data_IF_496527289171
#
_entry.id   IF_496527289171
#
_cell.length_a   1.000
_cell.length_b   1.000
_cell.length_c   1.000
_cell.angle_alpha   90.00
_cell.angle_beta   90.00
_cell.angle_gamma   90.00
#
_symmetry.space_group_name_H-M   'P 1'
#
loop_
_entity.id
_entity.type
_entity.pdbx_description
1 polymer ?
#
# COMPACT_ATOMS: atom_id res chain seq x y z
N UNK A 1 -9.90 5.21 0.66
CA UNK A 1 -10.65 6.65 1.08
C UNK A 1 -12.08 5.91 1.49
N UNK A 2 -12.72 6.78 1.88
CA UNK A 2 -13.42 6.93 3.21
C UNK A 2 -15.59 6.10 2.43
N UNK A 3 -15.27 5.77 1.81
CA UNK A 3 -16.33 4.84 0.48
C UNK A 3 -16.11 4.03 1.26
N UNK A 4 -14.84 2.86 1.61
CA UNK A 4 -14.90 1.53 2.05
C UNK A 4 -15.93 1.24 3.79
N UNK A 5 -15.41 2.45 4.05
CA UNK A 5 -16.57 2.36 5.75
C UNK A 5 -17.54 2.88 5.44
N UNK A 6 -18.49 3.75 5.06
CA UNK A 6 -19.36 4.40 4.55
C UNK A 6 -20.63 4.00 3.98
N UNK A 7 -20.16 2.68 2.70
CA UNK A 7 -20.65 2.19 1.99
C UNK A 7 -20.72 0.44 2.24
N UNK A 8 -19.83 0.13 3.85
CA UNK A 8 -19.39 -1.10 4.42
C UNK A 8 -19.15 -2.03 3.83
N UNK A 9 -17.97 -1.64 2.72
CA UNK A 9 -17.70 -2.39 1.29
C UNK A 9 -16.67 -3.83 2.56
N UNK A 10 -15.83 -3.72 3.61
CA UNK A 10 -15.22 -4.25 4.01
C UNK A 10 -16.35 -6.10 4.40
N UNK A 11 -17.39 -5.40 5.37
CA UNK A 11 -18.60 -6.40 5.67
C UNK A 11 -19.17 -7.06 4.49
N UNK A 12 -19.50 -6.23 2.98
CA UNK A 12 -20.04 -6.95 2.47
C UNK A 12 -19.24 -7.91 1.54
N UNK A 13 -17.77 -7.43 1.51
CA UNK A 13 -16.86 -8.54 1.17
C UNK A 13 -16.53 -10.02 2.15
N UNK A 14 -16.39 -9.25 3.42
CA UNK A 14 -16.51 -10.39 4.34
C UNK A 14 -17.60 -11.58 4.28
N UNK A 15 -18.81 -10.77 3.60
CA UNK A 15 -20.09 -11.79 3.55
C UNK A 15 -20.25 -12.54 2.45
N UNK A 16 -19.85 -12.04 1.59
CA UNK A 16 -19.50 -12.59 0.23
C UNK A 16 -19.31 -14.05 -0.16
N UNK A 17 -19.28 -14.67 -1.32
CA UNK A 17 -18.57 -15.87 -1.23
C UNK A 17 -17.47 -16.07 -2.76
N UNK A 18 -17.24 -14.10 -2.55
CA UNK A 18 -16.06 -14.08 -3.59
C UNK A 18 -14.30 -15.20 -2.71
N UNK A 19 -14.35 -15.98 -3.56
CA UNK A 19 -12.84 -16.62 -3.94
C UNK A 19 -11.77 -16.30 -4.67
N UNK A 20 -11.59 -15.20 -4.85
CA UNK A 20 -10.55 -14.47 -5.62
C UNK A 20 -9.36 -13.85 -4.58
N UNK A 21 -8.15 -13.50 -5.29
CA UNK A 21 -7.77 -12.77 -4.33
C UNK A 21 -7.74 -11.16 -3.73
N UNK A 22 -7.11 -10.85 -2.77
CA UNK A 22 -6.89 -10.05 -1.94
C UNK A 22 -6.15 -9.12 -2.14
N UNK A 23 -6.14 -7.95 -2.33
CA UNK A 23 -4.73 -6.83 -2.42
C UNK A 23 -5.21 -5.66 -1.30
N UNK A 24 -4.57 -5.58 -0.33
CA UNK A 24 -4.55 -4.74 0.86
C UNK A 24 -3.27 -3.27 0.57
N UNK A 25 -3.41 -2.32 1.06
CA UNK A 25 -2.44 -1.34 1.18
C UNK A 25 -2.29 -1.76 3.57
N UNK A 26 -1.23 -1.05 3.25
CA UNK A 26 -0.87 -1.06 4.47
C UNK A 26 -1.54 -0.32 5.68
N UNK A 27 -2.21 1.04 5.04
CA UNK A 27 -3.07 1.41 5.50
C UNK A 27 -4.53 1.03 5.64
N UNK A 28 -4.91 0.03 4.86
CA UNK A 28 -6.08 -0.66 5.59
C UNK A 28 -6.05 -1.94 5.77
N UNK A 29 -5.04 -2.57 6.38
CA UNK A 29 -4.75 -4.34 6.48
C UNK A 29 -5.37 -4.53 7.79
N UNK A 30 -5.28 -3.78 8.64
CA UNK A 30 -5.96 -3.73 10.40
C UNK A 30 -7.45 -3.60 10.05
N UNK A 31 -7.87 -2.61 9.40
CA UNK A 31 -9.52 -2.38 9.36
C UNK A 31 -10.11 -3.32 8.70
N UNK A 32 -9.54 -3.72 7.82
CA UNK A 32 -9.72 -5.33 6.52
C UNK A 32 -9.96 -6.68 7.54
N UNK A 33 -8.90 -6.88 8.28
CA UNK A 33 -8.81 -8.01 9.27
C UNK A 33 -10.02 -7.79 10.21
N UNK A 34 -10.44 -6.91 11.01
CA UNK A 34 -11.52 -5.84 11.77
C UNK A 34 -13.03 -6.58 11.42
N UNK A 35 -13.20 -6.45 10.02
CA UNK A 35 -14.46 -6.49 9.52
C UNK A 35 -14.50 -8.07 8.72
N UNK A 36 -13.75 -8.43 9.07
CA UNK A 36 -13.68 -10.13 8.78
C UNK A 36 -12.93 -10.59 7.13
N UNK A 37 -12.21 -9.75 6.55
CA UNK A 37 -11.90 -10.04 5.58
C UNK A 37 -10.25 -10.29 5.89
N UNK A 38 -9.98 -12.33 6.25
CA UNK A 38 -8.98 -12.34 6.53
C UNK A 38 -8.27 -14.10 5.86
N UNK A 39 -7.20 -13.55 6.00
CA UNK A 39 -6.47 -14.96 5.06
C UNK A 39 -6.93 -16.63 5.39
N UNK A 40 -8.12 -16.43 6.38
CA UNK A 40 -8.05 -17.76 6.54
C UNK A 40 -9.71 -17.70 5.65
N UNK A 41 -10.23 -16.63 5.49
CA UNK A 41 -11.61 -16.63 4.14
C UNK A 41 -11.15 -17.03 2.76
N UNK A 42 -9.65 -15.94 2.54
CA UNK A 42 -9.43 -15.34 1.23
C UNK A 42 -7.75 -15.88 1.41
N UNK A 43 -7.68 -16.99 1.21
CA UNK A 43 -6.14 -17.88 1.02
C UNK A 43 -5.11 -17.23 0.20
N UNK A 44 -5.67 -16.09 -0.53
CA UNK A 44 -4.86 -15.70 -1.34
C UNK A 44 -4.14 -13.94 -1.03
N UNK A 45 -4.11 -13.52 -0.04
CA UNK A 45 -4.16 -12.50 0.66
C UNK A 45 -2.69 -12.09 0.41
N UNK A 46 -2.59 -10.39 0.25
CA UNK A 46 -1.66 -9.98 0.07
C UNK A 46 -1.75 -8.36 0.63
N UNK A 47 -0.59 -7.76 1.30
CA UNK A 47 -0.65 -6.41 1.44
C UNK A 47 0.65 -5.46 1.54
N UNK A 48 0.43 -4.50 0.55
CA UNK A 48 1.77 -3.73 0.16
C UNK A 48 1.66 -2.31 0.70
N UNK A 49 3.29 -2.11 0.76
CA UNK A 49 3.24 -0.89 1.35
C UNK A 49 4.95 -0.43 0.52
N UNK A 50 4.85 1.01 0.69
CA UNK A 50 5.75 1.51 -0.16
C UNK A 50 6.12 2.60 0.78
N UNK A 51 5.82 3.58 1.11
CA UNK A 51 6.37 4.29 2.20
C UNK A 51 7.54 3.78 3.37
N UNK A 52 8.35 4.66 3.05
CA UNK A 52 9.11 4.91 4.16
C UNK A 52 9.01 5.91 5.20
N UNK A 53 7.88 6.35 5.38
CA UNK A 53 7.72 6.76 7.21
C UNK A 53 7.83 5.67 8.16
N UNK A 54 8.79 5.65 8.95
CA UNK A 54 9.02 5.01 9.75
C UNK A 54 7.94 4.85 11.38
N UNK A 55 7.83 6.19 11.83
CA UNK A 55 6.67 6.29 12.41
C UNK A 55 5.56 5.64 11.94
N UNK A 56 4.86 6.73 10.88
CA UNK A 56 3.63 6.74 10.76
C UNK A 56 2.97 5.41 10.13
N UNK A 57 4.12 4.56 9.26
CA UNK A 57 3.71 3.06 8.92
C UNK A 57 3.82 2.69 9.90
N UNK A 58 4.56 2.20 10.87
CA UNK A 58 5.04 1.00 12.04
C UNK A 58 3.31 0.91 12.23
N UNK A 59 2.51 1.80 12.64
CA UNK A 59 0.72 1.85 13.41
C UNK A 59 0.09 0.59 12.99
N UNK A 60 0.39 0.58 11.26
CA UNK A 60 0.00 0.00 10.65
C UNK A 60 0.07 -1.20 10.96
N UNK A 61 1.30 -1.74 11.11
CA UNK A 61 1.57 -3.16 11.83
C UNK A 61 0.92 -3.93 13.23
N UNK A 62 1.08 -2.82 13.65
CA UNK A 62 1.40 -2.92 15.32
C UNK A 62 0.00 -3.27 15.85
N UNK A 63 -0.68 -4.54 15.50
CA UNK A 63 -1.81 -5.18 15.95
C UNK A 63 -2.06 -6.84 16.37
N UNK A 64 -2.80 -7.07 17.10
CA UNK A 64 -2.51 -8.42 17.21
C UNK A 64 -3.14 -9.33 16.43
N UNK A 65 -4.00 -8.81 15.30
CA UNK A 65 -5.11 -9.23 14.19
C UNK A 65 -3.01 -9.67 12.87
N UNK A 66 -2.44 -8.47 12.91
CA UNK A 66 -1.73 -8.77 12.49
C UNK A 66 -0.32 -10.24 12.92
N UNK A 67 -0.58 -9.99 14.02
CA UNK A 67 0.67 -11.12 14.62
C UNK A 67 -0.19 -12.82 14.25
N UNK A 68 -1.00 -12.34 14.60
CA UNK A 68 -2.25 -13.89 14.20
C UNK A 68 -2.61 -13.82 12.36
N UNK A 69 -2.37 -13.13 12.13
CA UNK A 69 -2.50 -13.40 10.58
C UNK A 69 -0.96 -13.40 9.52
N UNK A 70 0.20 -12.97 10.24
CA UNK A 70 1.09 -12.48 9.32
C UNK A 70 1.76 -13.38 8.49
N UNK A 71 1.65 -14.64 8.85
CA UNK A 71 1.98 -15.90 8.41
C UNK A 71 1.32 -16.41 6.98
N UNK A 72 0.35 -16.11 7.24
CA UNK A 72 -0.62 -16.26 5.64
C UNK A 72 -0.47 -15.00 4.60
N UNK A 73 -0.03 -14.20 4.92
CA UNK A 73 -0.52 -12.73 4.51
C UNK A 73 1.32 -12.46 3.37
N UNK A 74 1.02 -12.37 2.16
CA UNK A 74 2.03 -12.11 1.57
C UNK A 74 2.34 -10.57 1.30
N UNK A 75 3.58 -10.34 1.96
CA UNK A 75 3.76 -8.25 2.25
C UNK A 75 4.42 -8.11 1.00
N UNK A 76 4.02 -7.50 0.41
CA UNK A 76 4.88 -6.88 -1.30
C UNK A 76 5.49 -5.26 -0.51
N UNK A 77 6.73 -5.52 -0.47
CA UNK A 77 7.49 -3.86 -0.14
C UNK A 77 8.34 -3.74 -0.68
N UNK A 78 7.66 -2.31 -0.94
CA UNK A 78 9.18 -1.27 -1.73
C UNK A 78 10.62 -1.30 -1.14
N UNK A 79 11.78 -1.53 -1.97
CA UNK A 79 13.19 -1.28 -1.35
C UNK A 79 13.00 0.08 -0.38
N UNK A 80 12.76 0.80 -0.58
CA UNK A 80 12.22 2.58 0.39
C UNK A 80 11.32 2.13 1.73
N UNK A 81 10.43 1.06 1.63
CA UNK A 81 10.39 0.96 2.83
C UNK A 81 11.12 0.88 4.35
N UNK A 82 10.64 1.70 5.26
CA UNK A 82 10.86 1.57 6.62
C UNK A 82 11.50 0.45 6.92
N UNK A 83 12.99 0.31 7.80
CA UNK A 83 13.50 -1.06 7.99
C UNK A 83 12.59 -1.81 9.70
N UNK A 84 12.06 -0.91 10.36
CA UNK A 84 11.30 -1.09 11.20
C UNK A 84 9.97 -2.01 10.94
N UNK A 85 9.23 -1.70 9.50
CA UNK A 85 8.55 -2.29 9.31
C UNK A 85 8.68 -3.75 8.69
N UNK A 86 9.74 -3.56 8.01
CA UNK A 86 10.03 -4.93 7.51
C UNK A 86 10.98 -6.43 8.83
N UNK A 87 11.41 -5.37 10.19
CA UNK A 87 11.69 -6.10 10.77
C UNK A 87 10.16 -6.86 11.34
N UNK A 88 9.37 -5.42 11.92
CA UNK A 88 7.53 -6.21 12.32
C UNK A 88 7.45 -7.21 11.90
N UNK A 89 7.45 -7.11 10.30
CA UNK A 89 6.95 -8.24 9.22
C UNK A 89 7.35 -9.49 9.50
N UNK A 90 8.84 -9.69 9.73
CA UNK A 90 9.80 -10.72 9.64
C UNK A 90 9.65 -11.08 11.30
N UNK A 91 9.31 -10.97 12.38
CA UNK A 91 9.40 -10.96 13.62
C UNK A 91 7.68 -11.82 14.23
N UNK A 92 6.80 -11.39 13.41
CA UNK A 92 6.03 -11.60 13.11
C UNK A 92 5.13 -13.41 12.09
N UNK A 93 6.09 -13.51 11.72
CA UNK A 93 6.45 -14.58 10.57
C UNK A 93 6.18 -14.25 9.54
N UNK A 94 6.12 -12.94 8.80
CA UNK A 94 5.40 -12.93 7.49
C UNK A 94 6.09 -12.88 6.38
N UNK A 95 5.90 -13.52 5.47
CA UNK A 95 6.91 -13.46 4.62
C UNK A 95 7.01 -11.91 3.17
N UNK A 96 7.89 -11.39 3.29
CA UNK A 96 8.25 -10.49 2.00
C UNK A 96 8.96 -10.51 1.27
N UNK A 97 8.00 -9.94 -0.32
CA UNK A 97 8.06 -10.02 -1.08
C UNK A 97 8.88 -8.79 -1.61
N UNK A 98 10.01 -8.48 -2.57
CA UNK A 98 10.61 -7.25 -2.60
C UNK A 98 10.47 -6.58 -4.15
N UNK A 99 10.11 -5.18 -4.26
CA UNK A 99 10.18 -4.53 -5.37
C UNK A 99 11.11 -3.21 -5.37
N UNK A 100 11.22 -2.47 -6.58
CA UNK A 100 11.44 -1.27 -6.65
C UNK A 100 10.78 0.17 -7.00
N UNK A 101 10.22 0.63 -6.35
CA UNK A 101 9.21 1.61 -7.21
C UNK A 101 10.14 2.35 -9.00
N UNK A 102 9.79 2.64 -9.57
CA UNK A 102 10.23 3.55 -10.77
C UNK A 102 10.06 5.05 -10.18
N UNK A 103 11.15 5.75 -10.08
CA UNK A 103 11.20 6.82 -9.45
C UNK A 103 11.37 7.99 -10.77
N UNK A 104 11.80 7.32 -11.99
CA UNK A 104 11.59 8.32 -13.29
C UNK A 104 11.19 7.57 -14.26
N UNK A 105 10.85 7.95 -15.65
CA UNK A 105 10.69 7.10 -16.89
C UNK A 105 11.22 7.71 -18.06
N UNK A 106 12.26 8.33 -17.73
CA UNK A 106 13.17 9.02 -19.08
C UNK A 106 14.16 7.89 -19.61
N UNK A 107 13.75 7.23 -20.66
CA UNK A 107 14.80 6.57 -21.30
C UNK A 107 15.50 7.17 -22.19
N UNK A 108 17.29 6.94 -21.88
CA UNK A 108 18.20 7.66 -21.90
C UNK A 108 18.96 8.39 -21.54
N UNK A 109 18.69 8.83 -20.30
CA UNK A 109 19.16 9.57 -19.06
C UNK A 109 19.90 8.99 -17.91
N UNK A 110 20.66 8.95 -17.31
CA UNK A 110 21.07 8.40 -15.88
C UNK A 110 19.59 8.43 -15.08
N UNK A 111 19.25 7.47 -14.83
CA UNK A 111 18.08 7.41 -14.33
C UNK A 111 18.53 6.53 -12.36
N UNK A 112 17.85 7.55 -11.68
CA UNK A 112 18.18 6.65 -10.65
C UNK A 112 16.95 5.45 -10.30
N UNK A 113 15.79 5.18 -11.09
CA UNK A 113 15.50 3.65 -10.56
C UNK A 113 16.44 2.76 -11.62
N UNK A 114 17.18 3.09 -12.58
CA UNK A 114 18.61 2.38 -12.44
C UNK A 114 19.59 1.73 -12.03
N UNK A 115 20.34 3.38 -11.70
CA UNK A 115 21.47 3.18 -10.30
C UNK A 115 20.28 2.42 -9.23
N UNK A 116 19.40 2.15 -9.00
CA UNK A 116 18.70 1.97 -7.24
C UNK A 116 18.89 0.26 -8.02
N UNK A 117 18.33 -0.21 -9.19
CA UNK A 117 18.19 -1.03 -9.55
C UNK A 117 19.68 -2.08 -9.48
N UNK A 118 20.76 -1.15 -10.10
CA UNK A 118 22.23 -1.49 -10.25
C UNK A 118 22.83 -2.51 -8.97
N UNK A 119 22.66 -1.49 -7.69
CA UNK A 119 22.79 -1.43 -6.27
C UNK A 119 22.21 -2.63 -6.13
N UNK A 120 21.11 -3.38 -6.14
CA UNK A 120 20.40 -4.06 -5.82
C UNK A 120 21.08 -5.56 -6.48
N UNK A 121 21.29 -5.83 -7.21
CA UNK A 121 22.06 -6.64 -7.94
C UNK A 121 22.69 -7.79 -7.10
N UNK A 122 22.68 -8.99 -7.18
CA UNK A 122 23.57 -10.17 -6.77
C UNK A 122 23.39 -11.33 -7.42
N UNK A 123 24.02 -12.36 -6.92
CA UNK A 123 24.12 -13.90 -7.38
C UNK A 123 22.38 -14.47 -7.94
N UNK A 124 21.73 -14.02 -6.85
CA UNK A 124 19.71 -14.37 -6.92
C UNK A 124 19.21 -13.26 -7.78
N UNK A 125 19.66 -12.57 -8.05
CA UNK A 125 19.06 -11.42 -8.68
C UNK A 125 19.58 -10.61 -9.83
N UNK A 126 20.45 -10.98 -10.76
CA UNK A 126 21.66 -10.87 -11.90
C UNK A 126 20.75 -9.26 -12.57
N UNK A 127 19.87 -9.06 -12.49
CA UNK A 127 19.19 -7.72 -12.53
C UNK A 127 18.44 -6.80 -11.77
N UNK A 128 18.74 -7.34 -10.45
CA UNK A 128 18.29 -6.09 -9.06
C UNK A 128 16.48 -6.72 -9.04
N UNK A 129 16.22 -5.64 -8.43
CA UNK A 129 14.77 -6.27 -7.77
C UNK A 129 13.89 -5.67 -9.11
N UNK A 130 12.74 -6.47 -9.22
CA UNK A 130 11.36 -5.82 -10.88
C UNK A 130 11.07 -4.92 -9.74
N UNK A 131 11.17 -3.90 -11.09
CA UNK A 131 10.72 -2.32 -11.25
C UNK A 131 9.53 -1.97 -11.68
N UNK A 132 8.39 -1.43 -10.91
CA UNK A 132 7.30 -1.03 -10.87
C UNK A 132 6.65 0.24 -10.67
N UNK A 133 6.01 0.26 -11.45
CA UNK A 133 5.45 1.87 -11.73
C UNK A 133 4.26 2.01 -10.28
N UNK A 134 4.22 3.09 -9.20
CA UNK A 134 3.55 2.99 -8.18
C UNK A 134 2.58 4.19 -8.92
N UNK A 135 2.59 5.13 -9.79
CA UNK A 135 1.65 5.54 -10.01
C UNK A 135 1.03 6.50 -8.49
N UNK A 136 2.04 6.87 -8.18
CA UNK A 136 2.11 8.03 -6.67
C UNK A 136 1.25 7.86 -5.39
N UNK A 137 0.49 6.36 -5.60
CA UNK A 137 0.00 6.43 -4.10
C UNK A 137 -0.19 4.59 -4.45
N UNK A 138 0.17 4.30 -3.07
CA UNK A 138 -0.45 2.75 -2.60
C UNK A 138 -1.26 2.27 -3.32
N UNK A 139 -2.80 2.61 -3.22
CA UNK A 139 -3.62 2.12 -4.18
C UNK A 139 -3.43 1.92 -6.03
N UNK A 140 -2.88 3.04 -6.03
CA UNK A 140 -2.94 2.91 -7.62
C UNK A 140 -1.44 2.08 -7.92
N UNK A 141 -0.26 2.07 -6.49
CA UNK A 141 0.32 0.87 -7.11
C UNK A 141 -0.18 -0.73 -7.02
N UNK A 142 -1.15 -1.01 -6.31
CA UNK A 142 -1.75 -2.53 -5.55
C UNK A 142 -2.63 -3.07 -7.10
N UNK A 143 -3.51 -1.57 -8.00
CA UNK A 143 -3.85 -2.22 -9.39
C UNK A 143 -2.61 -2.24 -10.19
N UNK A 144 -1.53 -1.62 -10.58
CA UNK A 144 -0.95 -1.46 -11.41
C UNK A 144 -0.35 -3.23 -11.31
N UNK A 145 0.14 -3.42 -9.85
CA UNK A 145 0.94 -4.85 -9.72
C UNK A 145 0.17 -5.96 -9.69
N UNK A 146 -1.68 -5.77 -9.94
CA UNK A 146 -2.22 -7.19 -9.59
C UNK A 146 -2.51 -6.83 -11.50
N UNK A 147 -2.72 -6.01 -12.31
CA UNK A 147 -2.21 -6.18 -13.53
C UNK A 147 -1.31 -6.79 -14.15
N UNK A 148 -0.29 -5.95 -13.79
CA UNK A 148 1.03 -6.18 -14.27
C UNK A 148 1.92 -7.72 -14.28
N UNK A 149 1.91 -7.80 -12.62
CA UNK A 149 2.41 -9.03 -12.27
C UNK A 149 1.94 -10.25 -11.73
N UNK A 150 0.46 -9.63 -11.19
CA UNK A 150 -0.19 -11.09 -10.87
C UNK A 150 -1.32 -11.62 -12.54
N UNK A 151 -0.96 -10.77 -13.33
CA UNK A 151 -2.24 -10.99 -14.38
C UNK A 151 -3.73 -11.31 -14.27
N UNK A 152 -4.27 -10.22 -13.40
CA UNK A 152 -5.40 -10.70 -12.73
C UNK A 152 -5.91 -9.83 -14.46
N UNK A 153 -7.57 -9.72 -14.93
CA UNK A 153 -8.07 -9.63 -15.74
C UNK A 153 -9.15 -8.58 -15.07
N UNK A 154 -10.09 -9.14 -14.36
CA UNK A 154 -10.64 -8.42 -13.67
C UNK A 154 -10.19 -8.25 -12.04
N UNK A 155 -10.60 -6.98 -11.81
CA UNK A 155 -10.47 -6.14 -10.43
C UNK A 155 -11.58 -5.21 -10.07
N UNK A 156 -11.72 -5.31 -8.60
CA UNK A 156 -12.50 -4.42 -8.24
C UNK A 156 -11.38 -4.09 -7.40
N UNK A 157 -11.86 -2.51 -8.02
CA UNK A 157 -11.29 -1.31 -6.41
C UNK A 157 -12.22 -0.96 -5.77
N UNK A 158 -11.99 -1.46 -4.07
CA UNK A 158 -12.63 -0.50 -3.22
C UNK A 158 -11.89 0.67 -1.96
N UNK A 159 -12.95 1.41 -1.65
CA UNK A 159 -12.41 2.80 -1.45
C UNK A 159 -11.04 3.23 -2.39
N UNK A 160 -10.79 3.23 -2.95
CA UNK A 160 -9.88 4.30 -3.91
C UNK A 160 -10.68 5.52 -4.14
N UNK A 161 -11.44 6.46 -3.43
CA UNK A 161 -12.27 7.10 -4.30
C UNK A 161 -11.32 8.29 -4.72
N UNK A 162 -10.53 8.64 -4.70
CA UNK A 162 -8.80 9.68 -5.36
C UNK A 162 -9.62 11.00 -4.95
N UNK A 163 -10.74 10.93 -3.56
CA UNK A 163 -10.62 12.38 -2.70
C UNK A 163 -11.28 12.19 -1.76
N UNK A 164 -12.19 13.04 -1.28
CA UNK A 164 -12.62 12.99 -0.13
C UNK A 164 -14.50 13.21 0.15
N UNK A 165 -15.68 13.28 0.72
CA UNK A 165 -17.17 13.61 1.03
C UNK A 165 -17.56 15.02 0.81
N UNK A 166 -18.11 14.93 -0.28
CA UNK A 166 -18.55 16.53 -0.24
C UNK A 166 -19.00 17.26 0.96
N UNK A 167 -18.18 18.24 1.17
CA UNK A 167 -18.90 19.06 2.45
C UNK A 167 -17.84 18.46 3.56
N UNK A 168 -17.11 17.72 3.51
CA UNK A 168 -15.90 17.59 4.38
C UNK A 168 -14.98 18.87 4.72
N UNK A 169 -14.69 19.64 6.06
CA UNK A 169 -13.62 20.28 6.22
C UNK A 169 -12.59 19.56 5.74
N UNK A 170 -11.99 21.31 5.55
CA UNK A 170 -10.23 20.82 5.28
C UNK A 170 -9.88 20.32 6.01
N UNK A 171 -10.09 20.46 7.46
CA UNK A 171 -9.27 20.13 8.86
C UNK A 171 -9.46 18.64 9.42
N UNK A 172 -10.21 18.29 8.40
CA UNK A 172 -10.75 17.09 9.07
C UNK A 172 -10.23 16.11 7.81
N UNK A 173 -9.21 16.63 6.80
CA UNK A 173 -8.78 15.70 5.55
C UNK A 173 -7.11 15.13 5.91
N UNK A 174 -6.81 14.14 5.84
CA UNK A 174 -5.70 13.37 5.98
C UNK A 174 -4.71 14.10 5.95
N UNK A 175 -4.19 15.03 4.87
CA UNK A 175 -3.17 16.14 4.44
C UNK A 175 -3.44 17.42 5.42
N UNK A 176 -4.52 17.91 5.87
CA UNK A 176 -4.47 18.99 6.39
C UNK A 176 -3.01 19.32 6.84
N UNK A 177 -2.84 19.00 8.06
CA UNK A 177 -1.64 18.95 8.73
C UNK A 177 0.01 19.45 7.99
N UNK A 178 -0.08 18.87 6.69
CA UNK A 178 1.00 18.72 5.71
C UNK A 178 0.54 19.66 4.98
N UNK A 179 -0.35 20.00 4.44
CA UNK A 179 -0.76 21.36 3.84
C UNK A 179 -0.60 22.52 4.71
N UNK A 180 -1.05 22.46 5.38
CA UNK A 180 -0.90 24.05 6.57
C UNK A 180 0.44 24.10 6.81
N UNK A 181 1.28 23.28 7.13
CA UNK A 181 3.18 23.56 7.04
C UNK A 181 3.55 23.57 5.71
N UNK A 182 2.98 23.33 4.61
CA UNK A 182 3.44 23.15 3.33
C UNK A 182 3.43 24.89 3.26
N UNK A 183 2.36 25.81 3.41
CA UNK A 183 1.98 26.56 3.02
C UNK A 183 1.77 27.90 3.83
N UNK A 184 3.01 27.41 5.38
CA UNK A 184 3.22 28.14 6.82
C UNK A 184 2.32 28.83 7.15
N UNK A 185 0.98 28.09 7.71
CA UNK A 185 -0.58 28.81 7.70
C UNK A 185 -1.44 29.84 6.59
N UNK A 186 -0.93 30.30 5.51
CA UNK A 186 -2.06 30.62 4.54
C UNK A 186 -2.63 29.82 3.87
N UNK A 187 -3.82 29.41 4.39
CA UNK A 187 -4.56 28.10 3.51
C UNK A 187 -5.51 28.66 2.33
N UNK A 188 -5.20 30.19 2.68
CA UNK A 188 -6.14 30.46 1.03
C UNK A 188 -5.24 30.23 -0.15
N UNK A 189 -4.52 29.75 -0.44
CA UNK A 189 -4.10 29.07 -1.66
C UNK A 189 -4.09 27.63 -1.62
N UNK A 190 -4.60 27.14 -0.89
CA UNK A 190 -5.45 25.84 -0.66
C UNK A 190 -6.99 25.57 -1.05
N UNK A 191 -7.65 26.99 -1.20
CA UNK A 191 -9.04 27.22 -0.97
C UNK A 191 -9.72 27.36 -2.55
N UNK A 192 -8.48 27.94 -3.19
CA UNK A 192 -9.04 28.33 -4.35
C UNK A 192 -8.52 27.03 -5.46
#
# INVERSE_FOLDING_TARGET
>A
GPSIFTLKHLEKLAASDYNGAIFTSDGILIDALKHGVTPEKFSNYYCLSVDGNSEKIWKWYDDRLVDQYANKIKFILNSTVAHNVYQRIKEVGGEAYWFNAMMDYWPGQESITRVMSASLRGPRRPNGLVRIATAGNCGASLWIQACSIFRRFTICLIGLDMGYPDGMPLEQTYYYDKLFKAVQGNMEFVKA
#
